data_IF_945937306204
#
_entry.id   IF_945937306204
#
_cell.length_a   1.000
_cell.length_b   1.000
_cell.length_c   1.000
_cell.angle_alpha   90.00
_cell.angle_beta   90.00
_cell.angle_gamma   90.00
#
_symmetry.space_group_name_H-M   'P 1'
#
loop_
_entity.id
_entity.type
_entity.pdbx_description
1 polymer ?
#
# COMPACT_ATOMS: atom_id res chain seq x y z
N UNK A 1 -34.57 -18.02 62.37
CA UNK A 1 -34.61 -18.85 61.31
C UNK A 1 -32.72 -18.34 61.06
N UNK A 2 -31.83 -19.67 61.77
CA UNK A 2 -30.27 -18.97 60.96
C UNK A 2 -30.31 -19.86 60.05
N UNK A 3 -29.67 -19.18 58.79
CA UNK A 3 -29.78 -19.91 57.44
C UNK A 3 -27.92 -19.53 58.29
N UNK A 4 -27.31 -20.71 58.03
CA UNK A 4 -25.65 -21.45 57.82
C UNK A 4 -25.32 -20.96 56.35
N UNK A 5 -23.98 -20.54 56.39
CA UNK A 5 -22.93 -20.32 55.42
C UNK A 5 -23.14 -21.20 53.95
N UNK A 6 -22.28 -20.48 52.98
CA UNK A 6 -21.20 -20.65 52.48
C UNK A 6 -20.53 -20.05 51.62
N UNK A 7 -19.53 -19.42 51.82
CA UNK A 7 -18.33 -18.09 51.11
C UNK A 7 -17.45 -19.22 50.32
N UNK A 8 -18.14 -19.08 49.00
CA UNK A 8 -16.84 -19.91 48.15
C UNK A 8 -15.99 -19.46 47.90
N UNK A 9 -14.71 -19.43 48.04
CA UNK A 9 -13.42 -19.26 47.79
C UNK A 9 -12.68 -19.28 46.52
N UNK A 10 -13.11 -18.48 45.93
CA UNK A 10 -12.33 -18.72 44.36
C UNK A 10 -10.60 -17.97 44.40
N UNK A 11 -10.20 -19.21 44.38
CA UNK A 11 -8.90 -19.23 43.93
C UNK A 11 -8.24 -19.05 42.33
N UNK A 12 -8.03 -17.82 42.30
CA UNK A 12 -7.52 -17.00 41.27
C UNK A 12 -5.95 -17.23 40.92
N UNK A 13 -5.78 -18.53 40.10
CA UNK A 13 -4.39 -18.92 39.53
C UNK A 13 -4.16 -17.59 38.94
N UNK A 14 -3.11 -16.57 39.28
CA UNK A 14 -2.64 -15.71 37.93
C UNK A 14 -1.72 -16.57 37.16
N UNK A 15 -2.02 -16.86 35.82
CA UNK A 15 -0.99 -17.19 34.89
C UNK A 15 0.15 -16.29 34.29
N UNK A 16 1.39 -16.33 33.98
CA UNK A 16 2.10 -15.06 33.12
C UNK A 16 1.83 -15.11 32.26
N UNK A 17 1.45 -14.27 31.26
CA UNK A 17 1.30 -13.38 30.22
C UNK A 17 2.34 -12.98 29.75
N UNK A 18 3.33 -14.00 29.26
CA UNK A 18 4.44 -14.04 28.34
C UNK A 18 4.09 -13.37 27.37
N UNK A 19 4.26 -11.39 27.16
CA UNK A 19 4.40 -10.78 26.13
C UNK A 19 5.36 -11.24 24.99
N UNK A 20 4.94 -11.86 23.98
CA UNK A 20 5.31 -11.75 22.83
C UNK A 20 5.86 -10.12 22.31
N UNK A 21 7.15 -10.20 22.00
CA UNK A 21 7.66 -9.17 21.35
C UNK A 21 7.35 -9.06 19.94
N UNK A 22 6.04 -8.44 19.40
CA UNK A 22 5.79 -8.66 18.16
C UNK A 22 6.85 -7.79 17.46
N UNK A 23 8.33 -8.91 16.87
CA UNK A 23 9.01 -7.95 15.90
C UNK A 23 8.31 -7.93 14.44
N UNK A 24 8.06 -6.31 14.71
CA UNK A 24 7.47 -5.52 13.30
C UNK A 24 8.41 -6.35 11.88
N UNK A 25 7.84 -6.92 11.40
CA UNK A 25 8.22 -7.41 9.68
C UNK A 25 8.82 -5.88 9.55
N UNK A 26 9.66 -6.12 8.38
CA UNK A 26 10.10 -4.65 7.29
C UNK A 26 8.72 -4.52 6.78
N UNK A 27 7.87 -3.41 6.79
CA UNK A 27 7.07 -3.00 5.80
C UNK A 27 7.67 -2.97 4.13
N UNK A 28 7.19 -4.30 3.76
CA UNK A 28 7.85 -4.16 2.02
C UNK A 28 7.47 -3.15 1.15
N UNK A 29 7.22 -1.73 1.69
CA UNK A 29 7.42 -0.42 0.81
C UNK A 29 8.48 -0.32 -0.54
N UNK A 30 7.89 -0.44 -1.62
CA UNK A 30 9.30 -0.53 -2.64
C UNK A 30 10.23 0.88 -2.39
N UNK A 31 11.25 0.93 -2.97
CA UNK A 31 11.87 2.23 -3.32
C UNK A 31 11.62 2.98 -4.47
N UNK A 32 12.28 4.28 -3.93
CA UNK A 32 11.62 5.28 -5.27
C UNK A 32 12.25 4.84 -6.45
N UNK A 33 13.53 4.56 -6.32
CA UNK A 33 14.23 3.47 -7.72
C UNK A 33 13.79 2.91 -7.90
N UNK A 34 13.21 1.66 -7.10
CA UNK A 34 11.89 0.46 -7.82
C UNK A 34 10.78 1.49 -8.78
N UNK A 35 10.67 2.15 -8.10
CA UNK A 35 9.58 3.09 -9.03
C UNK A 35 9.80 3.67 -10.51
N UNK A 36 10.86 4.22 -9.94
CA UNK A 36 12.17 5.29 -11.20
C UNK A 36 12.04 3.79 -12.66
N UNK A 37 12.47 2.79 -12.02
CA UNK A 37 12.92 1.56 -13.42
C UNK A 37 11.97 1.56 -13.74
N UNK A 38 10.39 1.27 -12.98
CA UNK A 38 9.04 1.08 -13.49
C UNK A 38 8.86 2.05 -14.70
N UNK A 39 8.98 3.10 -13.98
CA UNK A 39 8.22 4.74 -14.75
C UNK A 39 9.75 4.89 -16.39
N UNK A 40 10.83 3.62 -16.61
CA UNK A 40 11.71 3.92 -17.29
C UNK A 40 10.99 3.33 -18.38
N UNK A 41 10.47 2.15 -17.75
CA UNK A 41 9.83 1.48 -18.98
C UNK A 41 8.66 2.07 -19.44
N UNK A 42 7.30 2.42 -18.37
CA UNK A 42 6.31 2.86 -18.53
C UNK A 42 6.31 4.26 -18.96
N UNK A 43 6.70 5.12 -18.99
CA UNK A 43 7.05 6.48 -19.83
C UNK A 43 8.34 7.38 -19.95
N UNK A 44 8.85 6.83 -20.41
CA UNK A 44 10.41 6.64 -19.80
C UNK A 44 10.72 7.60 -18.95
N UNK A 45 10.29 7.44 -17.90
CA UNK A 45 10.17 8.68 -16.80
C UNK A 45 9.37 10.40 -16.83
N UNK A 46 8.87 10.41 -18.00
CA UNK A 46 8.29 11.44 -18.07
C UNK A 46 6.67 11.58 -17.17
N UNK A 47 6.84 11.72 -15.92
CA UNK A 47 6.07 11.93 -14.82
C UNK A 47 4.55 12.60 -14.99
N UNK A 48 4.87 13.45 -16.13
CA UNK A 48 3.58 14.55 -16.68
C UNK A 48 2.99 14.24 -17.59
N UNK A 49 3.22 12.81 -18.45
CA UNK A 49 3.07 12.41 -19.69
C UNK A 49 1.26 12.43 -19.64
N UNK A 50 0.86 12.59 -20.78
CA UNK A 50 -0.48 12.30 -21.52
C UNK A 50 -0.04 12.60 -22.96
N UNK A 51 -0.36 11.16 -23.30
CA UNK A 51 -0.12 10.88 -25.10
C UNK A 51 -1.73 10.53 -25.31
N UNK A 52 -2.97 10.45 -24.36
CA UNK A 52 -4.09 10.47 -25.35
C UNK A 52 -4.40 8.71 -25.33
N UNK A 53 -3.80 7.87 -24.51
CA UNK A 53 -3.98 6.21 -24.96
C UNK A 53 -4.41 6.04 -23.52
N UNK A 54 -5.32 6.82 -22.66
CA UNK A 54 -6.30 6.40 -21.84
C UNK A 54 -5.30 6.06 -20.07
N UNK A 55 -3.89 6.28 -20.17
CA UNK A 55 -2.96 6.06 -18.87
C UNK A 55 -2.35 7.48 -19.04
N UNK A 56 -1.99 7.80 -17.67
CA UNK A 56 -1.73 8.98 -17.15
C UNK A 56 -0.13 8.95 -16.39
N UNK A 57 0.73 9.83 -16.37
CA UNK A 57 1.28 9.95 -15.61
C UNK A 57 2.90 8.95 -15.92
N UNK A 58 3.81 9.09 -15.00
CA UNK A 58 5.39 8.45 -15.31
C UNK A 58 4.85 6.63 -15.11
N UNK A 59 3.59 6.65 -14.67
CA UNK A 59 3.57 4.81 -14.02
C UNK A 59 1.97 4.69 -14.83
N UNK A 60 1.94 5.25 -16.03
CA UNK A 60 0.94 5.28 -16.48
C UNK A 60 -0.16 4.25 -15.64
N UNK A 61 -0.93 5.18 -15.22
CA UNK A 61 -2.21 4.72 -14.10
C UNK A 61 -2.96 5.20 -14.76
N UNK A 62 -4.09 4.80 -15.28
CA UNK A 62 -5.55 4.91 -16.19
C UNK A 62 -6.29 5.83 -14.53
N UNK A 63 -6.96 6.54 -15.34
CA UNK A 63 -7.99 7.75 -14.34
C UNK A 63 -8.95 6.83 -13.11
N UNK A 64 -9.47 5.80 -13.82
CA UNK A 64 -10.62 4.74 -13.01
C UNK A 64 -9.77 4.17 -11.94
N UNK A 65 -8.34 4.09 -12.03
CA UNK A 65 -7.71 3.06 -10.91
C UNK A 65 -7.28 4.02 -10.31
N UNK A 66 -6.60 5.02 -10.71
CA UNK A 66 -6.34 6.25 -9.87
C UNK A 66 -7.55 6.67 -8.81
N UNK A 67 -8.86 6.87 -9.32
CA UNK A 67 -10.08 7.29 -8.55
C UNK A 67 -9.79 5.86 -7.38
N UNK A 68 -9.96 4.94 -7.89
CA UNK A 68 -10.62 3.51 -7.19
C UNK A 68 -9.54 3.37 -6.27
N UNK A 69 -8.11 3.58 -6.02
CA UNK A 69 -7.44 3.53 -4.44
C UNK A 69 -7.27 5.14 -4.66
N UNK A 70 -7.91 5.61 -4.66
CA UNK A 70 -8.20 6.74 -3.73
C UNK A 70 -7.38 8.10 -4.00
N UNK A 71 -6.58 8.41 -5.25
CA UNK A 71 -5.55 9.17 -5.58
C UNK A 71 -6.09 10.84 -5.59
N UNK A 72 -7.14 11.33 -5.60
CA UNK A 72 -7.64 12.94 -5.47
C UNK A 72 -7.69 13.01 -3.70
N UNK A 73 -7.75 11.83 -2.94
CA UNK A 73 -7.87 11.86 -1.66
C UNK A 73 -6.52 12.12 -0.99
N UNK A 74 -5.66 11.29 -1.56
CA UNK A 74 -4.26 11.21 -1.10
C UNK A 74 -3.50 12.39 -1.70
N UNK A 75 -3.75 13.08 -2.36
CA UNK A 75 -3.10 13.90 -3.60
C UNK A 75 -3.13 15.18 -3.38
N UNK A 76 -4.62 15.45 -3.57
CA UNK A 76 -5.16 16.55 -4.01
C UNK A 76 -5.73 16.36 -5.61
N UNK A 77 -4.85 15.66 -6.38
CA UNK A 77 -5.12 15.75 -7.82
C UNK A 77 -6.12 14.56 -8.07
N UNK A 78 -6.79 15.12 -9.26
CA UNK A 78 -7.64 14.46 -10.02
C UNK A 78 -6.87 13.00 -10.86
N UNK A 79 -6.14 13.81 -11.54
CA UNK A 79 -5.81 13.02 -12.27
C UNK A 79 -4.01 12.56 -12.08
N UNK A 80 -3.44 11.52 -12.81
CA UNK A 80 -1.81 11.11 -12.10
C UNK A 80 -0.52 12.10 -12.80
N UNK A 81 -1.52 12.38 -13.98
CA UNK A 81 -0.09 13.58 -14.92
C UNK A 81 -0.27 14.79 -14.31
N UNK A 82 -1.11 14.79 -13.13
CA UNK A 82 -1.20 16.55 -12.67
C UNK A 82 -0.43 16.45 -11.17
N UNK A 83 -0.46 15.05 -10.70
CA UNK A 83 0.27 14.61 -9.26
C UNK A 83 1.83 14.99 -9.46
N UNK A 84 2.64 15.16 -8.54
CA UNK A 84 3.91 15.32 -7.79
C UNK A 84 4.45 12.97 -8.85
N UNK A 85 5.86 13.11 -8.99
CA UNK A 85 6.51 11.84 -8.72
C UNK A 85 5.86 11.12 -7.69
N UNK A 86 6.47 11.63 -6.27
CA UNK A 86 5.95 11.13 -4.92
C UNK A 86 4.85 10.79 -4.87
N UNK A 87 3.67 11.84 -5.28
CA UNK A 87 1.86 11.38 -5.08
C UNK A 87 1.95 10.41 -5.87
N UNK A 88 2.41 10.44 -6.88
CA UNK A 88 2.04 8.94 -8.03
C UNK A 88 2.37 7.64 -7.22
N UNK A 89 3.79 8.23 -6.69
CA UNK A 89 4.10 6.75 -5.97
C UNK A 89 3.34 6.20 -4.68
N UNK A 90 3.20 7.21 -4.47
CA UNK A 90 1.51 6.94 -2.70
C UNK A 90 0.79 6.49 -3.53
N UNK A 91 0.15 6.71 -4.50
CA UNK A 91 -1.08 5.87 -5.20
C UNK A 91 -0.70 4.54 -5.55
N UNK A 92 0.73 4.33 -6.46
CA UNK A 92 1.16 3.29 -6.69
C UNK A 92 1.33 2.34 -5.83
N UNK A 93 2.10 2.70 -4.79
CA UNK A 93 2.09 1.65 -3.41
C UNK A 93 0.71 1.07 -2.89
N UNK A 94 -0.33 1.78 -3.31
CA UNK A 94 -1.87 1.11 -2.97
C UNK A 94 -2.00 0.42 -3.86
N UNK A 95 -1.66 0.70 -4.92
CA UNK A 95 -2.22 -0.98 -6.35
C UNK A 95 -1.08 -1.56 -6.13
N UNK A 96 -0.33 -1.30 -5.73
CA UNK A 96 0.65 -2.60 -5.79
C UNK A 96 0.49 -3.47 -4.72
N UNK A 97 0.26 -2.85 -3.79
CA UNK A 97 -0.68 -3.66 -1.88
C UNK A 97 -1.98 -4.38 -2.43
N UNK A 98 -2.43 -4.10 -3.21
CA UNK A 98 -3.77 -4.71 -3.39
C UNK A 98 -3.53 -5.57 -5.16
N UNK A 99 -3.12 -5.48 -5.38
CA UNK A 99 -2.58 -6.37 -7.15
C UNK A 99 -1.41 -6.65 -7.34
N UNK A 100 -0.22 -6.41 -6.58
CA UNK A 100 0.82 -6.80 -6.80
C UNK A 100 1.79 -6.13 -7.87
N UNK A 101 2.98 -6.44 -7.80
CA UNK A 101 3.71 -5.73 -9.01
C UNK A 101 3.15 -5.99 -10.50
N UNK A 102 2.20 -7.54 -10.46
CA UNK A 102 1.67 -7.53 -11.96
C UNK A 102 0.80 -6.91 -12.91
N UNK A 103 0.23 -5.16 -11.99
CA UNK A 103 -0.57 -4.75 -12.19
C UNK A 103 0.42 -3.77 -13.50
N UNK A 104 1.16 -3.68 -13.63
CA UNK A 104 2.23 -3.18 -14.65
C UNK A 104 2.89 -4.09 -15.86
N UNK A 105 2.29 -5.11 -15.98
CA UNK A 105 2.63 -6.33 -16.70
C UNK A 105 4.00 -6.82 -16.94
N UNK A 106 4.69 -6.71 -18.24
CA UNK A 106 6.01 -6.63 -18.75
C UNK A 106 6.94 -5.67 -18.42
N UNK A 107 6.55 -4.78 -18.16
CA UNK A 107 7.15 -3.64 -17.41
C UNK A 107 8.03 -3.79 -15.95
N UNK A 108 7.04 -4.40 -15.25
CA UNK A 108 7.57 -4.65 -13.72
C UNK A 108 8.43 -6.26 -13.64
N UNK A 109 8.15 -7.12 -14.99
CA UNK A 109 9.01 -8.22 -14.73
C UNK A 109 10.71 -7.50 -15.49
N UNK A 110 10.29 -6.37 -16.25
CA UNK A 110 11.49 -6.03 -16.85
C UNK A 110 12.45 -5.42 -15.68
N UNK A 111 11.51 -4.41 -15.00
CA UNK A 111 12.36 -3.88 -13.72
C UNK A 111 12.68 -4.95 -12.86
N UNK A 112 12.24 -5.84 -12.77
CA UNK A 112 13.09 -7.55 -11.86
C UNK A 112 11.94 -7.22 -10.57
N UNK A 113 10.96 -6.54 -10.29
CA UNK A 113 9.90 -6.12 -9.48
C UNK A 113 8.99 -7.16 -9.98
N UNK A 114 8.62 -8.28 -8.86
CA UNK A 114 7.88 -9.49 -8.65
C UNK A 114 6.89 -9.61 -7.20
#
# INVERSE_FOLDING_TARGET
>A
MRMRMLVAALVITAAPVAAGVATAAPSDAATLSQWDRLAQCESGQRWHINTGNGYYGGLQISRSTWKAYGGPRLTGNYWPNKATRLEQVKVAERIKNGQGWGAWGACSYRAGLR
#
